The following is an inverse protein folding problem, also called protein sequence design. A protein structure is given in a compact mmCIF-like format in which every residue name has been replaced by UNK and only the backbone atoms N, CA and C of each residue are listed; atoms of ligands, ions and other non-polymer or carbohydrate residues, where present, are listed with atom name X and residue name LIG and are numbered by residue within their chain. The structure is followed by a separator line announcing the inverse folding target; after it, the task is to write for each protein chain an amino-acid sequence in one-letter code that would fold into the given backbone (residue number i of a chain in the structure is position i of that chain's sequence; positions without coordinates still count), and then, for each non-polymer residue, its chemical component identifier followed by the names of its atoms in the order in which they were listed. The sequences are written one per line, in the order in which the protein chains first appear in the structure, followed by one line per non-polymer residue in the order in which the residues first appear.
data_IF_576953408145
#
_entry.id   IF_576953408145
#
_cell.length_a   1.000
_cell.length_b   1.000
_cell.length_c   1.000
_cell.angle_alpha   90.00
_cell.angle_beta   90.00
_cell.angle_gamma   90.00
#
_symmetry.space_group_name_H-M   'P 1'
#
loop_
_entity.id
_entity.type
_entity.pdbx_description
1 polymer ?
#
# COMPACT_ATOMS: atom_id res chain seq x y z
N UNK A 1 -16.61 -10.70 25.98
CA UNK A 1 -15.54 -10.88 25.11
C UNK A 1 -15.66 -10.43 23.83
N UNK A 2 -14.99 -9.54 23.44
CA UNK A 2 -15.14 -9.01 21.94
C UNK A 2 -14.23 -10.31 21.25
N UNK A 3 -14.86 -11.02 20.37
CA UNK A 3 -14.27 -11.83 19.43
C UNK A 3 -12.60 -11.27 18.92
N UNK A 4 -11.87 -11.42 19.05
CA UNK A 4 -10.99 -11.35 18.21
C UNK A 4 -10.76 -11.39 16.67
N UNK A 5 -11.29 -10.60 16.05
CA UNK A 5 -11.49 -10.86 14.44
C UNK A 5 -9.84 -11.06 14.03
N UNK A 6 -9.41 -12.16 13.74
CA UNK A 6 -8.48 -13.12 13.36
C UNK A 6 -8.13 -12.30 11.39
N UNK A 7 -7.27 -11.62 11.46
CA UNK A 7 -6.98 -11.26 10.14
C UNK A 7 -5.71 -12.07 9.13
N UNK A 8 -5.81 -13.19 8.11
CA UNK A 8 -4.93 -13.58 7.63
C UNK A 8 -4.12 -12.90 6.85
N UNK A 9 -2.92 -12.86 6.82
CA UNK A 9 -2.11 -12.17 5.98
C UNK A 9 -0.98 -13.06 5.05
N UNK A 10 -1.30 -13.27 3.69
CA UNK A 10 -0.51 -14.07 2.78
C UNK A 10 -0.16 -13.37 1.40
N UNK A 11 0.95 -14.06 1.38
CA UNK A 11 1.04 -13.54 -0.14
C UNK A 11 -0.05 -14.28 -1.06
N UNK A 12 -0.33 -13.72 -2.11
CA UNK A 12 -1.08 -13.90 -3.29
C UNK A 12 -0.78 -15.64 -4.33
N UNK A 13 -1.74 -16.14 -4.38
CA UNK A 13 -1.35 -17.25 -5.33
C UNK A 13 -2.49 -16.87 -6.70
N UNK A 14 -1.93 -17.55 -7.77
CA UNK A 14 -3.00 -17.45 -9.05
C UNK A 14 -4.85 -17.32 -8.70
N UNK A 15 -4.92 -18.39 -7.62
CA UNK A 15 -5.96 -18.66 -7.09
C UNK A 15 -7.17 -17.27 -6.24
N UNK A 16 -6.04 -16.29 -6.22
CA UNK A 16 -6.63 -15.61 -5.02
C UNK A 16 -6.88 -14.52 -6.22
N UNK A 17 -6.31 -14.01 -7.71
CA UNK A 17 -6.01 -13.09 -8.10
C UNK A 17 -7.64 -12.38 -8.64
N UNK A 18 -8.28 -13.22 -8.98
CA UNK A 18 -9.54 -13.17 -9.77
C UNK A 18 -10.48 -12.32 -8.16
N UNK A 19 -10.22 -12.66 -7.15
CA UNK A 19 -10.99 -12.16 -5.74
C UNK A 19 -10.10 -10.64 -5.68
N UNK A 20 -9.06 -10.56 -5.76
CA UNK A 20 -8.45 -9.58 -5.87
C UNK A 20 -8.54 -8.41 -6.75
N UNK A 21 -8.76 -9.00 -7.91
CA UNK A 21 -8.97 -7.65 -9.19
C UNK A 21 -10.41 -7.72 -8.95
N UNK A 22 -11.59 -8.33 -8.09
CA UNK A 22 -12.75 -7.89 -7.62
C UNK A 22 -12.95 -6.58 -6.93
N UNK A 23 -12.02 -7.10 -6.00
CA UNK A 23 -11.35 -6.13 -4.60
C UNK A 23 -11.04 -4.49 -4.92
N UNK A 24 -10.24 -4.68 -5.70
CA UNK A 24 -9.49 -3.67 -6.54
C UNK A 24 -11.40 -2.53 -7.15
N UNK A 25 -12.04 -3.89 -8.17
CA UNK A 25 -12.63 -2.81 -8.82
C UNK A 25 -14.24 -2.18 -7.78
N UNK A 26 -14.19 -3.02 -6.69
CA UNK A 26 -15.15 -2.27 -5.76
C UNK A 26 -14.82 -1.37 -5.21
N UNK A 27 -13.39 -1.03 -4.68
CA UNK A 27 -12.70 -0.06 -3.78
C UNK A 27 -13.03 1.29 -4.89
N UNK A 28 -12.47 0.97 -6.40
CA UNK A 28 -12.15 2.05 -7.06
C UNK A 28 -13.39 2.85 -7.20
N UNK A 29 -14.34 1.39 -7.45
CA UNK A 29 -15.81 2.58 -8.05
C UNK A 29 -16.41 2.94 -6.76
N UNK A 30 -16.14 2.61 -5.64
CA UNK A 30 -17.16 3.49 -4.35
C UNK A 30 -15.72 4.90 -4.36
N UNK A 31 -14.83 4.63 -4.81
CA UNK A 31 -14.24 6.01 -4.72
C UNK A 31 -14.67 7.14 -5.80
N UNK A 32 -15.25 6.48 -6.94
CA UNK A 32 -15.85 7.39 -7.80
C UNK A 32 -16.72 7.72 -7.20
N UNK A 33 -17.65 7.43 -6.40
CA UNK A 33 -18.62 7.67 -5.60
C UNK A 33 -18.58 8.84 -4.80
N UNK A 34 -17.27 8.50 -3.91
CA UNK A 34 -17.25 9.19 -2.92
C UNK A 34 -16.24 10.40 -2.81
N UNK A 35 -15.53 10.00 -1.72
CA UNK A 35 -14.06 10.98 -1.74
C UNK A 35 -13.10 10.14 -1.94
N UNK A 36 -12.64 10.95 -3.17
CA UNK A 36 -10.91 9.37 -3.72
C UNK A 36 -9.62 10.02 -3.01
N UNK A 37 -9.67 9.92 -2.10
CA UNK A 37 -8.23 10.21 -1.50
C UNK A 37 -6.86 9.92 -2.37
N UNK A 38 -7.30 8.81 -2.59
CA UNK A 38 -5.79 8.25 -3.35
C UNK A 38 -6.12 8.63 -4.87
N UNK A 39 -6.49 9.19 -5.47
CA UNK A 39 -7.35 10.14 -6.65
C UNK A 39 -6.77 8.32 -7.80
N UNK A 40 -7.64 7.47 -7.49
CA UNK A 40 -7.31 6.35 -7.95
C UNK A 40 -8.29 6.36 -9.54
N UNK A 41 -8.12 4.99 -10.68
CA UNK A 41 -9.03 5.92 -11.12
C UNK A 41 -9.57 4.22 -11.39
N UNK A 42 -11.13 4.49 -11.35
CA UNK A 42 -11.58 2.89 -11.95
C UNK A 42 -11.60 1.89 -13.16
N UNK A 43 -11.02 1.04 -12.89
CA UNK A 43 -10.89 -0.39 -14.23
C UNK A 43 -9.20 0.54 -14.81
N UNK A 44 -8.68 1.15 -14.17
CA UNK A 44 -7.44 1.34 -14.22
C UNK A 44 -6.11 0.83 -13.40
N UNK A 45 -6.20 1.79 -12.27
CA UNK A 45 -5.06 1.87 -11.16
C UNK A 45 -6.12 1.99 -9.86
N UNK A 46 -5.80 0.71 -8.77
CA UNK A 46 -5.25 -0.37 -8.99
C UNK A 46 -6.59 -1.74 -9.84
N UNK A 47 -5.93 -2.00 -10.39
CA UNK A 47 -7.03 -3.49 -11.39
C UNK A 47 -6.15 -4.62 -11.48
N UNK A 48 -7.24 -5.40 -12.12
CA UNK A 48 -6.49 -6.88 -12.62
C UNK A 48 -5.01 -7.10 -12.68
N UNK A 49 -5.02 -5.97 -13.89
CA UNK A 49 -3.93 -6.13 -14.60
C UNK A 49 -2.50 -5.65 -13.95
N UNK A 50 -2.94 -4.71 -13.01
CA UNK A 50 -1.62 -4.33 -12.30
C UNK A 50 -1.43 -5.79 -10.60
N UNK A 51 -2.61 -5.94 -10.32
CA UNK A 51 -2.51 -7.09 -9.73
C UNK A 51 -1.78 -8.49 -9.83
N UNK A 52 -2.01 -8.83 -11.27
CA UNK A 52 -1.08 -9.53 -12.45
C UNK A 52 0.30 -9.53 -12.41
N UNK A 53 0.29 -8.36 -12.28
CA UNK A 53 1.83 -7.86 -12.80
C UNK A 53 2.68 -8.49 -11.23
N UNK A 54 1.67 -7.90 -9.99
CA UNK A 54 2.33 -7.98 -8.55
C UNK A 54 2.59 -9.22 -7.97
N UNK A 55 1.34 -10.00 -8.76
CA UNK A 55 1.21 -11.63 -8.45
C UNK A 55 2.51 -12.40 -8.90
N UNK A 56 2.87 -11.58 -10.36
CA UNK A 56 3.75 -12.56 -11.40
C UNK A 56 5.43 -12.22 -10.89
N UNK A 57 5.41 -11.13 -9.77
CA UNK A 57 7.01 -10.73 -9.27
C UNK A 57 6.78 -10.87 -7.82
N UNK A 58 5.98 -11.87 -7.88
CA UNK A 58 5.29 -12.68 -6.36
C UNK A 58 5.45 -11.58 -4.62
N UNK A 59 5.09 -9.99 -5.54
CA UNK A 59 5.43 -9.12 -4.81
C UNK A 59 3.16 -8.53 -4.23
N UNK A 60 2.26 -9.44 -4.63
CA UNK A 60 1.03 -8.70 -4.24
C UNK A 60 0.12 -10.01 -2.27
N UNK A 61 0.36 -9.30 -2.33
CA UNK A 61 -0.49 -9.92 -0.59
C UNK A 61 -1.93 -9.37 -0.75
N UNK A 62 -2.93 -10.50 0.36
CA UNK A 62 -3.66 -9.97 0.58
C UNK A 62 -4.23 -10.19 2.28
N UNK A 63 -5.41 -9.73 2.36
CA UNK A 63 -5.75 -10.15 3.87
C UNK A 63 -6.74 -10.62 3.42
N UNK A 64 -7.20 -11.75 4.46
CA UNK A 64 -8.50 -12.62 4.66
C UNK A 64 -9.10 -12.62 5.72
N UNK A 65 -10.10 -12.47 5.77
CA UNK A 65 -11.23 -12.82 6.51
C UNK A 65 -12.29 -14.24 6.46
N UNK A 66 -11.76 -15.38 7.31
CA UNK A 66 -12.38 -16.47 6.93
C UNK A 66 -11.86 -16.66 5.06
N UNK A 67 -12.72 -16.84 3.97
CA UNK A 67 -12.45 -17.19 2.71
C UNK A 67 -12.44 -16.19 2.09
N UNK A 68 -13.24 -14.75 2.74
CA UNK A 68 -13.31 -13.88 1.86
C UNK A 68 -11.85 -12.73 2.24
N UNK A 69 -11.87 -12.13 0.98
CA UNK A 69 -10.84 -11.30 0.36
C UNK A 69 -10.91 -9.49 1.17
N UNK A 70 -10.13 -9.17 2.04
CA UNK A 70 -11.26 -8.03 2.68
C UNK A 70 -10.13 -7.09 2.18
N UNK A 71 -8.80 -7.13 1.71
CA UNK A 71 -7.84 -6.32 1.75
C UNK A 71 -6.90 -6.61 0.69
N UNK A 72 -5.90 -6.14 0.01
CA UNK A 72 -4.45 -6.49 -0.80
C UNK A 72 -4.00 -5.12 -1.07
N UNK A 73 -2.39 -5.38 -0.72
CA UNK A 73 -1.25 -4.58 -1.30
C UNK A 73 -0.41 -4.77 -1.74
N UNK A 74 0.84 -4.44 -2.63
CA UNK A 74 2.14 -4.78 -3.24
C UNK A 74 3.23 -4.09 -1.99
N UNK A 75 3.62 -5.11 -1.38
CA UNK A 75 5.20 -4.93 -0.81
C UNK A 75 6.35 -5.24 -1.73
N UNK A 76 7.23 -4.61 -2.27
CA UNK A 76 8.42 -4.79 -3.14
C UNK A 76 9.76 -3.81 -2.65
N UNK A 77 10.41 -3.70 -3.25
CA UNK A 77 11.68 -2.93 -3.45
C UNK A 77 11.83 -1.64 -4.17
N UNK A 78 10.80 -1.63 -5.40
CA UNK A 78 10.68 -0.93 -6.51
C UNK A 78 9.97 -0.12 -5.79
N UNK A 79 10.63 1.74 -6.05
CA UNK A 79 9.88 2.80 -5.50
C UNK A 79 9.09 3.31 -6.61
N UNK A 80 8.76 2.20 -7.68
CA UNK A 80 7.88 3.10 -9.07
C UNK A 80 7.97 4.63 -9.39
N UNK A 81 9.53 5.18 -9.08
CA UNK A 81 9.51 6.72 -9.29
C UNK A 81 10.89 7.39 -8.40
N UNK A 82 11.23 8.49 -9.05
CA UNK A 82 12.36 8.69 -8.26
C UNK A 82 12.02 8.92 -6.59
N UNK A 83 12.60 8.63 -6.23
CA UNK A 83 12.94 8.24 -4.71
C UNK A 83 14.43 9.35 -4.03
N UNK A 84 14.87 9.32 -4.95
CA UNK A 84 16.55 10.34 -4.69
C UNK A 84 16.06 11.44 -4.33
N UNK A 85 14.61 12.34 -4.88
CA UNK A 85 14.34 13.47 -3.84
C UNK A 85 13.78 13.28 -2.37
N UNK A 86 13.72 12.62 -1.69
CA UNK A 86 13.02 12.44 -0.90
C UNK A 86 14.08 12.82 0.50
N UNK A 87 13.76 13.77 1.55
CA UNK A 87 14.22 14.51 3.01
C UNK A 87 14.65 13.49 3.34
N UNK A 88 15.34 12.21 3.54
CA UNK A 88 15.56 11.22 3.79
C UNK A 88 16.35 11.40 5.57
N UNK A 89 16.02 10.89 6.22
CA UNK A 89 17.07 10.84 7.29
C UNK A 89 17.92 10.01 7.53
N UNK A 90 17.92 8.91 6.92
CA UNK A 90 19.10 8.11 6.64
C UNK A 90 19.12 7.37 5.24
N UNK A 91 20.30 7.49 4.56
CA UNK A 91 20.61 7.15 3.49
C UNK A 91 20.85 5.61 3.22
N UNK A 92 19.88 4.87 2.37
CA UNK A 92 19.24 3.43 2.65
C UNK A 92 19.73 3.95 0.61
N UNK A 93 20.49 2.63 0.39
CA UNK A 93 19.95 2.60 -1.33
C UNK A 93 19.54 1.61 -1.53
N UNK A 94 18.73 2.18 -3.06
CA UNK A 94 17.83 1.60 -3.62
C UNK A 94 17.69 -0.29 -3.98
N UNK A 95 16.67 -0.55 -3.06
CA UNK A 95 16.83 -2.22 -3.31
C UNK A 95 17.01 -2.79 -1.75
N UNK A 96 17.15 -2.01 -1.01
CA UNK A 96 17.63 -1.76 0.79
C UNK A 96 16.78 -1.57 1.63
N UNK A 97 15.72 -0.81 0.75
CA UNK A 97 14.22 -0.61 1.81
C UNK A 97 13.30 -1.20 0.92
N UNK A 98 11.97 -1.69 1.66
CA UNK A 98 10.48 -2.22 0.67
C UNK A 98 10.12 -0.84 0.66
N UNK A 99 8.81 -0.91 -0.23
CA UNK A 99 7.44 0.34 -0.59
C UNK A 99 6.63 -0.44 -0.29
N UNK A 100 5.77 -0.01 0.41
CA UNK A 100 3.67 -0.83 0.13
C UNK A 100 3.16 0.26 -0.82
N UNK A 101 2.82 0.09 -1.59
CA UNK A 101 2.24 0.13 -2.69
C UNK A 101 0.20 -0.19 -2.65
N UNK A 102 -0.12 0.30 -3.46
CA UNK A 102 -1.61 -0.22 -3.67
C UNK A 102 -2.75 -0.57 -2.67
N UNK A 103 -2.26 -0.34 -1.00
CA UNK A 103 -3.10 -0.94 0.08
C UNK A 103 -4.63 -0.41 -0.53
N UNK A 104 -5.43 -1.35 -0.40
CA UNK A 104 -6.44 -1.17 -0.54
C UNK A 104 -7.59 -1.84 0.66
N UNK A 105 -8.79 -1.38 1.26
CA UNK A 105 -9.33 -2.13 1.98
C UNK A 105 -10.63 -1.76 1.72
N UNK A 106 -12.03 -2.75 1.87
CA UNK A 106 -13.05 -2.93 1.41
C UNK A 106 -13.51 -2.18 2.25
N UNK A 107 -15.07 -0.83 1.86
CA UNK A 107 -14.70 0.60 2.86
C UNK A 107 -15.98 -0.22 3.86
N UNK A 108 -16.77 -1.52 3.94
CA UNK A 108 -17.32 -2.15 4.85
C UNK A 108 -16.54 -2.59 6.24
N UNK A 109 -14.82 -2.68 5.86
CA UNK A 109 -14.07 -3.49 6.55
C UNK A 109 -13.15 -2.35 7.25
N UNK A 110 -13.38 -0.70 6.62
CA UNK A 110 -12.40 0.23 7.36
C UNK A 110 -12.92 0.56 8.41
N UNK A 111 -11.57 0.88 9.84
CA UNK A 111 -11.78 1.19 10.65
C UNK A 111 -11.67 0.27 12.01
N UNK A 112 -11.69 -1.31 11.25
CA UNK A 112 -11.65 -2.07 11.89
C UNK A 112 -10.26 -2.26 12.13
N UNK A 113 -8.86 -1.62 11.84
CA UNK A 113 -7.66 -1.85 12.48
C UNK A 113 -6.52 -2.72 11.21
N UNK A 114 -7.45 -3.41 10.27
CA UNK A 114 -7.09 -4.13 9.04
C UNK A 114 -5.16 -3.19 8.52
N UNK A 115 -5.71 -1.72 8.27
CA UNK A 115 -4.72 -1.31 7.92
C UNK A 115 -3.10 -1.49 8.46
N UNK A 116 -3.58 -1.09 9.55
CA UNK A 116 -2.55 -0.60 10.75
C UNK A 116 -1.52 -2.21 11.13
N UNK A 117 -2.80 -3.49 11.01
CA UNK A 117 -2.41 -4.89 10.59
C UNK A 117 -1.41 -5.16 9.39
N UNK A 118 -1.75 -4.56 8.68
CA UNK A 118 -1.15 -4.60 7.31
C UNK A 118 0.70 -4.15 7.45
N UNK A 119 0.43 -2.68 8.02
CA UNK A 119 1.78 -1.95 7.99
C UNK A 119 2.57 -2.67 8.85
N UNK A 120 2.22 -3.01 9.77
CA UNK A 120 3.01 -4.05 10.95
C UNK A 120 3.26 -5.54 10.11
N UNK A 121 2.98 -5.92 9.49
CA UNK A 121 2.86 -7.16 8.74
C UNK A 121 4.31 -7.04 7.91
N UNK A 122 3.70 -5.57 7.07
CA UNK A 122 5.00 -5.36 6.12
C UNK A 122 6.83 -4.26 7.14
N UNK A 123 6.56 -3.70 8.03
CA UNK A 123 7.54 -3.33 8.84
C UNK A 123 7.87 -4.97 9.29
N UNK A 124 7.35 -5.73 9.94
CA UNK A 124 8.26 -7.49 10.34
C UNK A 124 8.68 -8.41 8.95
N UNK A 125 7.71 -8.13 8.39
CA UNK A 125 8.73 -8.49 6.36
C UNK A 125 9.67 -8.31 6.17
N UNK A 126 9.78 -6.84 6.23
CA UNK A 126 10.92 -5.62 5.38
C UNK A 126 12.24 -6.47 6.48
N UNK A 127 11.80 -5.99 8.17
CA UNK A 127 13.25 -6.52 8.74
C UNK A 127 13.59 -8.05 8.74
N UNK A 128 12.64 -8.82 9.04
CA UNK A 128 12.62 -10.27 9.00
C UNK A 128 14.26 -10.52 7.25
N UNK A 129 13.46 -10.22 6.24
CA UNK A 129 14.26 -10.01 5.06
C UNK A 129 15.37 -9.14 4.92
N UNK A 130 16.33 -8.04 6.28
CA UNK A 130 17.13 -7.72 6.23
C UNK A 130 16.98 -6.63 5.47
N UNK A 131 16.16 -5.54 5.32
CA UNK A 131 15.61 -4.57 4.21
C UNK A 131 16.51 -3.76 5.69
N UNK A 132 16.30 -2.51 5.61
CA UNK A 132 17.18 -1.25 6.19
C UNK A 132 15.70 -0.76 6.66
N UNK A 133 15.14 -0.83 6.27
CA UNK A 133 13.59 0.27 6.28
C UNK A 133 12.34 0.09 5.31
N UNK A 134 11.49 0.69 5.44
CA UNK A 134 10.27 0.35 4.72
C UNK A 134 9.42 1.76 3.99
N UNK A 135 9.41 2.97 2.54
CA UNK A 135 9.03 3.71 2.51
C UNK A 135 7.98 3.89 2.26
N UNK A 136 7.02 4.59 1.90
CA UNK A 136 5.84 4.81 1.33
C UNK A 136 5.78 6.29 0.53
N UNK A 137 4.76 6.28 -0.55
CA UNK A 137 4.09 7.92 -1.53
C UNK A 137 2.77 7.84 -0.85
N UNK A 138 2.71 8.84 -0.65
CA UNK A 138 0.94 9.48 -0.30
C UNK A 138 0.45 10.61 -1.51
N UNK A 139 0.09 10.60 -1.79
CA UNK A 139 -1.25 11.60 -2.53
C UNK A 139 -1.12 12.69 -1.17
N UNK A 140 -0.90 13.98 -2.13
CA UNK A 140 -1.06 15.09 -0.30
C UNK A 140 -1.98 15.15 0.32
N UNK A 141 -3.67 14.70 -0.25
CA UNK A 141 -4.51 15.18 0.36
C UNK A 141 -5.06 14.08 0.99
N UNK A 142 -4.79 12.84 0.66
CA UNK A 142 -4.79 11.44 1.37
C UNK A 142 -4.48 11.55 2.56
N UNK A 143 -5.10 12.21 3.69
CA UNK A 143 -4.79 11.93 5.13
C UNK A 143 -5.74 10.73 5.45
N UNK A 144 -6.54 9.82 5.49
CA UNK A 144 -6.54 8.70 5.88
C UNK A 144 -5.11 7.67 5.76
N UNK A 145 -4.25 7.90 4.70
CA UNK A 145 -3.06 7.18 4.40
C UNK A 145 -1.68 7.56 5.27
N UNK A 146 -2.00 9.19 5.14
CA UNK A 146 -1.32 9.72 5.41
C UNK A 146 -1.10 9.47 6.95
N UNK A 147 -2.34 9.16 7.94
CA UNK A 147 -2.35 9.46 9.53
C UNK A 147 -2.26 8.34 9.72
N UNK A 148 -2.56 7.21 8.94
CA UNK A 148 -2.15 5.45 9.31
C UNK A 148 -1.01 5.34 9.42
N UNK A 149 0.00 5.86 8.48
CA UNK A 149 1.45 5.27 8.19
C UNK A 149 2.14 6.44 9.75
N UNK A 150 1.76 7.29 9.72
CA UNK A 150 2.13 8.63 11.07
C UNK A 150 1.63 7.99 12.11
N UNK A 151 0.91 6.99 12.20
CA UNK A 151 0.49 6.12 13.87
C UNK A 151 1.49 5.01 14.01
N UNK A 152 1.83 4.56 13.02
CA UNK A 152 2.46 3.49 12.20
C UNK A 152 4.35 3.36 12.80
N UNK A 153 4.11 4.84 12.88
CA UNK A 153 5.20 5.34 13.27
C UNK A 153 6.60 5.96 11.98
N UNK A 154 6.07 5.85 11.28
CA UNK A 154 6.32 6.66 9.54
C UNK A 154 6.80 8.38 10.44
N UNK A 155 8.20 8.61 9.48
CA UNK A 155 8.15 9.94 9.44
C UNK A 155 8.07 10.78 8.20
N UNK A 156 7.75 12.22 8.03
CA UNK A 156 7.56 12.62 6.67
C UNK A 156 9.06 13.14 6.05
N UNK A 157 9.37 13.01 4.92
CA UNK A 157 10.17 12.97 3.97
C UNK A 157 10.33 14.03 2.98
N UNK A 158 9.31 14.57 3.09
CA UNK A 158 8.88 15.90 2.13
C UNK A 158 8.05 15.27 1.30
N UNK A 159 7.37 16.72 0.48
CA UNK A 159 6.68 16.60 -0.85
C UNK A 159 7.56 17.04 -2.15
N UNK A 160 7.55 16.03 -3.15
CA UNK A 160 8.55 15.90 -4.31
C UNK A 160 7.26 14.95 -5.94
N UNK A 161 8.04 15.80 -7.25
CA UNK A 161 7.62 15.29 -8.20
C UNK A 161 8.54 13.73 -8.12
N UNK A 162 7.70 12.04 -8.21
CA UNK A 162 8.23 11.44 -8.40
C UNK A 162 8.52 10.81 -9.93
N UNK A 163 8.35 12.01 -10.59
CA UNK A 163 8.59 11.43 -12.37
C UNK A 163 7.89 10.65 -12.66
N UNK A 164 6.77 10.80 -11.99
CA UNK A 164 5.85 9.17 -12.90
C UNK A 164 5.09 9.66 -13.97
N UNK A 165 5.08 11.01 -13.94
CA UNK A 165 4.30 11.26 -15.31
C UNK A 165 2.34 11.75 -15.18
N UNK A 166 2.22 11.72 -13.72
CA UNK A 166 0.73 11.65 -14.08
C UNK A 166 0.67 12.92 -13.51
N UNK A 167 -0.28 13.67 -14.75
CA UNK A 167 -0.44 15.21 -14.87
C UNK A 167 -1.14 15.74 -13.45
N UNK A 168 -2.50 15.05 -13.26
CA UNK A 168 -3.56 15.13 -12.23
C UNK A 168 -3.07 14.83 -10.83
N UNK A 169 -1.87 14.11 -10.60
CA UNK A 169 -1.21 14.22 -9.00
C UNK A 169 0.51 14.87 -9.15
N UNK A 170 0.31 16.04 -9.52
CA UNK A 170 2.36 16.20 -9.40
C UNK A 170 2.81 16.21 -8.76
N UNK A 171 2.74 16.02 -7.14
CA UNK A 171 3.57 15.46 -6.24
C UNK A 171 3.19 14.52 -5.51
N UNK A 172 4.12 13.64 -4.63
CA UNK A 172 3.61 12.45 -3.45
C UNK A 172 4.50 13.33 -2.26
N UNK A 173 3.76 13.06 -1.23
CA UNK A 173 4.53 13.41 -0.28
C UNK A 173 4.99 12.36 0.35
N UNK A 174 6.68 11.68 1.13
CA UNK A 174 7.22 10.66 1.17
C UNK A 174 7.25 10.61 2.17
N UNK A 175 7.24 9.41 3.21
CA UNK A 175 7.26 8.86 4.58
C UNK A 175 8.04 7.58 4.39
N UNK A 176 8.99 7.52 5.57
CA UNK A 176 10.11 6.40 5.66
C UNK A 176 9.79 5.85 7.36
N UNK A 177 9.97 4.76 7.65
CA UNK A 177 10.26 4.04 8.51
C UNK A 177 11.63 3.32 8.50
N UNK A 178 12.85 3.77 9.57
CA UNK A 178 14.04 3.06 9.27
C UNK A 178 14.09 2.29 10.28
N UNK A 179 14.87 0.77 10.11
CA UNK A 179 15.44 0.07 11.01
C UNK A 179 16.42 -0.05 12.03
#
# INVERSE_FOLDING_TARGET
MKDCITYDINKCTYDDLSAVGKLYDTVTKYLEEHVNYPKWTHGEYPSLASATIALNDGSLYCVKQGDKIVSAFVLNSDPQGDYSVGDWSKFIPEGEYMVIHSLAVLDECKGKGIGQQVVKFCLDTAKEQGYKGVRVDVVPDNFPARNLYEKMGFTFAGEYDLKRGIEYIPTFQLLEFNF
#
